data_IF_579542447310
#
_entry.id   IF_579542447310
#
_cell.length_a   1.000
_cell.length_b   1.000
_cell.length_c   1.000
_cell.angle_alpha   90.00
_cell.angle_beta   90.00
_cell.angle_gamma   90.00
#
_symmetry.space_group_name_H-M   'P 1'
#
loop_
_entity.id
_entity.type
_entity.pdbx_description
1 polymer ?
#
# COMPACT_ATOMS: atom_id res chain seq x y z
N UNK A 1 -44.17 11.37 -30.11
CA UNK A 1 -43.75 10.23 -29.99
C UNK A 1 -42.18 9.43 -29.98
N UNK A 2 -41.58 10.20 -30.90
CA UNK A 2 -39.99 9.80 -31.57
C UNK A 2 -38.97 11.04 -31.00
N UNK A 3 -39.40 11.40 -30.38
CA UNK A 3 -38.74 13.05 -29.86
C UNK A 3 -38.63 12.45 -28.12
N UNK A 4 -39.20 11.88 -27.81
CA UNK A 4 -39.54 11.40 -26.49
C UNK A 4 -38.43 10.34 -26.19
N UNK A 5 -38.12 8.88 -27.17
CA UNK A 5 -37.16 7.66 -27.18
C UNK A 5 -36.20 8.52 -27.71
N UNK A 6 -35.53 9.25 -27.50
CA UNK A 6 -34.05 10.09 -28.00
C UNK A 6 -33.33 10.53 -26.96
N UNK A 7 -34.14 11.24 -25.76
CA UNK A 7 -33.87 11.30 -24.44
C UNK A 7 -33.78 10.64 -23.44
N UNK A 8 -34.41 9.59 -23.75
CA UNK A 8 -33.76 8.73 -22.62
C UNK A 8 -32.61 7.76 -22.70
N UNK A 9 -32.12 7.59 -23.99
CA UNK A 9 -30.63 6.72 -24.38
C UNK A 9 -29.63 7.97 -24.16
N UNK A 10 -29.57 9.30 -24.09
CA UNK A 10 -28.84 10.13 -23.60
C UNK A 10 -28.88 10.04 -22.15
N UNK A 11 -29.79 9.96 -21.76
CA UNK A 11 -29.10 9.98 -19.64
C UNK A 11 -28.58 8.23 -19.27
N UNK A 12 -28.83 7.12 -20.12
CA UNK A 12 -28.01 5.82 -19.74
C UNK A 12 -26.52 5.90 -19.96
N UNK A 13 -26.18 6.53 -20.94
CA UNK A 13 -25.31 6.88 -21.13
C UNK A 13 -23.86 7.58 -20.07
N UNK A 14 -24.54 8.60 -19.47
CA UNK A 14 -24.41 9.48 -18.52
C UNK A 14 -24.04 8.78 -16.75
N UNK A 15 -24.72 7.43 -17.05
CA UNK A 15 -24.52 7.11 -15.61
C UNK A 15 -23.87 6.11 -15.74
N UNK A 16 -23.51 5.55 -16.62
CA UNK A 16 -22.09 4.66 -16.80
C UNK A 16 -20.60 5.60 -16.34
N UNK A 17 -21.18 6.47 -16.31
CA UNK A 17 -19.33 7.15 -16.89
C UNK A 17 -18.80 7.40 -14.97
N UNK A 18 -19.86 6.83 -13.78
CA UNK A 18 -19.48 6.97 -12.56
C UNK A 18 -18.95 5.54 -11.77
N UNK A 19 -18.57 4.46 -12.48
CA UNK A 19 -18.30 3.74 -12.19
C UNK A 19 -16.68 3.30 -12.56
N UNK A 20 -16.01 4.34 -12.95
CA UNK A 20 -14.57 4.24 -13.32
C UNK A 20 -13.57 4.92 -11.91
N UNK A 21 -13.91 4.45 -11.17
CA UNK A 21 -13.52 4.95 -9.62
C UNK A 21 -11.55 4.69 -10.02
N UNK A 22 -11.09 4.80 -9.81
CA UNK A 22 -9.19 4.66 -10.00
C UNK A 22 -8.84 3.92 -8.64
N UNK A 23 -8.92 2.37 -9.00
CA UNK A 23 -8.72 1.69 -7.94
C UNK A 23 -7.16 2.05 -7.84
N UNK A 24 -6.82 2.57 -6.31
CA UNK A 24 -5.47 3.54 -5.96
C UNK A 24 -4.88 2.05 -5.91
N UNK A 25 -3.86 1.84 -7.19
CA UNK A 25 -2.68 1.02 -7.26
C UNK A 25 -2.25 0.65 -6.05
N UNK A 26 -2.24 -0.85 -5.56
CA UNK A 26 -1.71 -0.87 -4.67
C UNK A 26 -0.60 -1.62 -3.83
N UNK A 27 0.34 -0.83 -3.23
CA UNK A 27 1.89 -0.89 -2.80
C UNK A 27 2.43 -1.23 -1.40
N UNK A 28 3.31 -1.85 -1.48
CA UNK A 28 3.46 -2.58 -0.27
C UNK A 28 5.19 -1.85 0.00
N UNK A 29 5.03 -1.27 1.55
CA UNK A 29 6.47 -0.77 2.22
C UNK A 29 7.07 -1.62 2.81
N UNK A 30 8.23 -2.00 2.59
CA UNK A 30 9.38 -2.21 3.84
C UNK A 30 9.49 -1.61 4.43
N UNK A 31 9.03 -1.76 6.14
CA UNK A 31 9.30 -1.63 7.11
C UNK A 31 10.85 -2.37 7.82
N UNK A 32 11.82 -2.42 8.06
CA UNK A 32 12.84 -2.44 9.25
C UNK A 32 12.93 -2.25 10.13
N UNK A 33 12.74 -3.58 11.10
CA UNK A 33 13.11 -3.10 12.50
C UNK A 33 14.01 -3.71 13.03
N UNK A 34 15.30 -2.89 13.60
CA UNK A 34 16.42 -3.32 13.80
C UNK A 34 16.58 -4.10 15.12
N UNK A 35 15.52 -4.18 15.80
CA UNK A 35 14.97 -4.62 17.33
C UNK A 35 13.68 -5.63 17.28
N UNK A 36 12.87 -6.92 17.38
CA UNK A 36 11.89 -7.15 17.24
C UNK A 36 11.57 -7.44 18.82
N UNK A 37 12.00 -6.92 19.70
CA UNK A 37 11.70 -6.55 21.13
C UNK A 37 11.04 -5.11 21.36
N UNK A 38 11.56 -4.57 19.94
CA UNK A 38 11.18 -3.23 19.70
C UNK A 38 10.83 -2.70 18.58
N UNK A 39 9.41 -2.43 18.13
CA UNK A 39 8.92 -1.97 16.62
C UNK A 39 8.42 -0.93 16.57
N UNK A 40 9.18 -0.01 17.75
CA UNK A 40 8.71 1.15 17.70
C UNK A 40 9.38 2.19 16.76
N UNK A 41 10.86 1.90 16.16
CA UNK A 41 10.95 2.26 15.54
C UNK A 41 11.23 1.43 13.93
N UNK A 42 11.12 1.96 13.04
CA UNK A 42 11.74 1.67 11.65
C UNK A 42 12.74 2.09 10.84
N UNK A 43 12.74 1.36 10.05
CA UNK A 43 13.94 2.34 8.63
C UNK A 43 12.94 1.76 7.03
N UNK A 44 12.59 2.75 6.77
CA UNK A 44 11.75 2.43 5.26
C UNK A 44 12.56 2.23 4.85
N UNK A 45 12.48 0.94 3.72
CA UNK A 45 13.82 0.50 2.45
C UNK A 45 13.20 0.39 0.89
N UNK A 46 11.94 -0.27 1.05
CA UNK A 46 11.42 0.47 -0.29
C UNK A 46 9.92 -0.23 -0.41
N UNK A 47 9.49 0.34 -1.73
CA UNK A 47 8.46 0.14 -1.98
C UNK A 47 7.91 -0.82 -3.03
N UNK A 48 7.14 -1.98 -2.96
CA UNK A 48 7.15 -3.16 -4.01
C UNK A 48 5.42 -3.09 -4.25
N UNK A 49 4.82 -3.56 -5.64
CA UNK A 49 3.75 -3.60 -6.22
C UNK A 49 3.04 -4.93 -5.31
N UNK A 50 3.73 -6.11 -5.00
CA UNK A 50 3.21 -7.14 -4.27
C UNK A 50 3.82 -7.00 -2.73
N UNK A 51 2.65 -7.78 -2.19
CA UNK A 51 2.73 -8.88 -1.09
C UNK A 51 4.40 -9.23 -0.40
N UNK A 52 4.20 -10.55 -1.55
CA UNK A 52 5.24 -11.13 -1.31
C UNK A 52 6.51 -11.09 -1.42
N UNK A 53 6.99 -10.16 -2.73
CA UNK A 53 7.96 -9.38 -3.50
C UNK A 53 8.34 -8.57 -2.28
N UNK A 54 7.31 -7.91 -1.06
CA UNK A 54 7.89 -7.20 0.21
C UNK A 54 8.29 -7.83 1.09
N UNK A 55 7.72 -9.81 1.26
CA UNK A 55 8.22 -10.33 2.20
C UNK A 55 9.91 -10.62 2.17
N UNK A 56 9.94 -10.85 0.51
CA UNK A 56 11.42 -11.93 0.22
C UNK A 56 12.52 -10.86 0.54
N UNK A 57 12.40 -9.69 -0.20
CA UNK A 57 13.14 -8.27 -0.54
C UNK A 57 13.58 -7.95 1.15
N UNK A 58 12.68 -7.73 1.67
CA UNK A 58 12.50 -7.20 3.67
C UNK A 58 13.49 -8.46 4.13
N UNK A 59 13.15 -10.01 3.75
CA UNK A 59 13.90 -10.88 4.60
C UNK A 59 15.98 -10.65 4.27
N UNK A 60 15.77 -10.26 2.72
CA UNK A 60 17.28 -10.52 1.97
C UNK A 60 17.64 -9.43 2.61
N UNK A 61 17.09 -8.32 2.97
CA UNK A 61 17.89 -6.81 3.54
C UNK A 61 17.86 -7.06 5.06
N UNK A 62 17.32 -7.37 5.75
CA UNK A 62 17.87 -7.90 7.36
C UNK A 62 18.91 -9.06 6.97
N UNK A 63 19.53 -9.74 6.07
CA UNK A 63 20.78 -10.53 5.84
C UNK A 63 21.67 -9.86 5.69
N UNK A 64 21.39 -8.90 4.78
CA UNK A 64 21.95 -7.71 4.63
C UNK A 64 22.61 -6.53 5.22
N UNK A 65 22.32 -6.25 6.38
CA UNK A 65 22.54 -5.91 7.66
C UNK A 65 22.77 -6.46 8.79
N UNK A 66 22.98 -7.75 8.43
CA UNK A 66 23.29 -8.46 9.68
C UNK A 66 22.25 -8.83 11.11
N UNK A 67 21.33 -8.28 10.45
CA UNK A 67 19.78 -7.96 11.84
C UNK A 67 18.88 -9.35 11.56
N UNK A 68 19.25 -10.52 11.09
CA UNK A 68 18.62 -11.32 10.45
C UNK A 68 18.08 -12.21 12.06
N UNK A 69 19.05 -12.39 13.36
CA UNK A 69 18.70 -13.23 14.36
C UNK A 69 18.13 -12.41 15.54
N UNK A 70 18.62 -10.57 15.46
CA UNK A 70 18.13 -9.70 15.94
C UNK A 70 16.36 -8.68 15.82
N UNK A 71 16.54 -8.27 14.63
CA UNK A 71 15.99 -7.55 14.15
C UNK A 71 14.31 -8.14 13.08
N UNK A 72 13.30 -7.89 12.78
CA UNK A 72 12.35 -8.06 11.92
C UNK A 72 11.48 -7.07 10.94
N UNK A 73 11.05 -7.49 9.95
CA UNK A 73 10.43 -6.70 9.36
C UNK A 73 8.92 -6.63 9.16
N UNK A 74 8.27 -5.55 8.49
CA UNK A 74 6.61 -5.46 8.57
C UNK A 74 6.50 -5.00 6.62
N UNK A 75 5.50 -5.29 6.29
CA UNK A 75 4.99 -4.93 5.24
C UNK A 75 3.38 -4.10 5.35
N UNK A 76 3.72 -2.56 4.93
CA UNK A 76 2.70 -1.65 5.00
C UNK A 76 2.07 -1.42 3.45
N UNK A 77 1.04 -1.60 3.62
CA UNK A 77 -0.26 -1.48 2.71
C UNK A 77 -0.44 0.10 2.50
N UNK A 78 0.03 0.73 1.56
CA UNK A 78 -0.35 2.27 1.52
C UNK A 78 0.00 3.12 2.33
N UNK A 79 1.45 2.97 2.65
CA UNK A 79 1.78 3.89 4.01
C UNK A 79 2.29 5.19 2.88
N UNK A 80 1.32 5.94 3.86
CA UNK A 80 1.90 7.51 3.69
C UNK A 80 2.33 7.96 5.24
N UNK A 81 3.18 9.16 4.80
CA UNK A 81 4.29 9.58 5.98
C UNK A 81 3.32 10.65 6.69
N UNK A 82 2.76 10.94 8.06
CA UNK A 82 1.76 11.37 8.68
C UNK A 82 2.86 12.95 9.42
N UNK A 83 2.64 14.28 9.03
CA UNK A 83 4.01 14.99 9.64
C UNK A 83 3.75 15.12 10.92
N UNK A 84 2.44 15.80 11.89
CA UNK A 84 2.06 15.50 12.63
C UNK A 84 3.07 14.47 13.97
N UNK A 85 2.97 13.02 13.83
CA UNK A 85 3.28 11.77 14.32
C UNK A 85 4.68 11.54 14.16
N UNK A 86 5.33 12.47 12.58
CA UNK A 86 6.83 12.14 11.80
C UNK A 86 6.83 10.41 11.82
N UNK A 87 5.69 9.97 11.34
CA UNK A 87 5.83 8.22 11.09
C UNK A 87 5.14 7.89 9.95
N UNK A 88 5.18 6.81 8.81
CA UNK A 88 4.50 6.41 8.07
C UNK A 88 3.39 5.62 8.89
N UNK A 89 2.10 6.12 8.30
CA UNK A 89 1.01 5.35 8.44
C UNK A 89 0.66 4.51 7.71
N UNK A 90 0.22 3.15 8.13
CA UNK A 90 -0.25 2.16 6.70
C UNK A 90 -1.31 1.74 6.92
N UNK A 91 -2.30 1.38 6.12
CA UNK A 91 -3.94 1.08 5.95
C UNK A 91 -3.59 -0.33 6.38
N UNK A 92 -2.80 -1.16 6.25
CA UNK A 92 -2.42 -2.88 6.85
C UNK A 92 -1.08 -3.23 7.07
N UNK A 93 -0.74 -3.25 7.91
CA UNK A 93 0.84 -4.40 8.13
C UNK A 93 0.85 -5.82 8.12
N UNK A 94 1.50 -6.54 7.42
CA UNK A 94 1.88 -7.58 7.47
C UNK A 94 3.15 -8.58 7.76
N UNK A 95 3.33 -9.69 7.60
CA UNK A 95 4.65 -10.41 7.93
C UNK A 95 4.75 -11.62 6.70
#
# INVERSE_FOLDING_TARGET
MKKTLLLSIFASVILSGCFGGQQKEQTWTSLIYPDKSNEKRSKKYKVFKTLEQCQIESKKELERLNLNTRGTYQCGLNCEYHEGMKLDICEKLSK
#
